data_IF_043680091081
#
_entry.id   IF_043680091081
#
_cell.length_a   1.000
_cell.length_b   1.000
_cell.length_c   1.000
_cell.angle_alpha   90.00
_cell.angle_beta   90.00
_cell.angle_gamma   90.00
#
_symmetry.space_group_name_H-M   'P 1'
#
loop_
_entity.id
_entity.type
_entity.pdbx_description
1 polymer ?
#
# COMPACT_ATOMS: atom_id res chain seq x y z
N UNK A 1 2.42 -7.59 -21.09
CA UNK A 1 2.02 -9.04 -20.34
C UNK A 1 1.67 -8.87 -19.33
N UNK A 2 0.84 -9.53 -19.01
CA UNK A 2 -0.02 -9.89 -17.55
C UNK A 2 0.67 -10.01 -16.56
N UNK A 3 0.49 -8.92 -15.32
CA UNK A 3 0.92 -9.43 -13.95
C UNK A 3 0.93 -10.89 -13.33
N UNK A 4 2.48 -11.08 -12.93
CA UNK A 4 2.62 -12.47 -12.53
C UNK A 4 1.28 -12.95 -11.71
N UNK A 5 1.03 -11.72 -10.39
CA UNK A 5 0.11 -12.31 -9.08
C UNK A 5 -1.39 -12.19 -9.70
N UNK A 6 -1.71 -11.18 -11.20
CA UNK A 6 -3.38 -11.41 -11.63
C UNK A 6 -2.99 -12.78 -11.94
N UNK A 7 -2.26 -13.02 -13.07
CA UNK A 7 -2.62 -14.92 -13.24
C UNK A 7 -2.83 -15.74 -12.16
N UNK A 8 -1.81 -15.52 -11.38
CA UNK A 8 -2.16 -16.78 -10.36
C UNK A 8 -3.60 -16.74 -9.61
N UNK A 9 -3.89 -15.25 -9.65
CA UNK A 9 -5.49 -15.07 -8.23
C UNK A 9 -6.41 -15.44 -9.88
N UNK A 10 -6.46 -15.44 -10.94
CA UNK A 10 -7.42 -16.31 -11.90
C UNK A 10 -6.59 -17.64 -11.62
N UNK A 11 -5.61 -18.02 -11.80
CA UNK A 11 -5.76 -19.31 -12.30
C UNK A 11 -6.01 -20.43 -10.86
N UNK A 12 -4.96 -19.78 -9.72
CA UNK A 12 -4.84 -20.61 -8.37
C UNK A 12 -5.95 -19.71 -7.26
N UNK A 13 -5.85 -18.74 -7.11
CA UNK A 13 -6.26 -17.98 -5.45
C UNK A 13 -8.26 -18.33 -5.71
N UNK A 14 -8.23 -17.67 -6.82
CA UNK A 14 -9.47 -17.46 -6.85
C UNK A 14 -10.19 -18.74 -6.88
N UNK A 15 -10.25 -20.43 -7.60
CA UNK A 15 -10.74 -21.00 -7.41
C UNK A 15 -10.23 -21.81 -5.59
N UNK A 16 -9.03 -21.64 -5.48
CA UNK A 16 -9.13 -22.24 -4.00
C UNK A 16 -10.39 -21.20 -2.89
N UNK A 17 -9.87 -19.92 -2.98
CA UNK A 17 -10.76 -18.87 -1.90
C UNK A 17 -12.62 -19.22 -2.20
N UNK A 18 -12.93 -19.81 -3.33
CA UNK A 18 -13.82 -19.96 -3.53
C UNK A 18 -14.32 -21.00 -2.86
N UNK A 19 -13.61 -22.44 -2.51
CA UNK A 19 -13.69 -23.62 -1.71
C UNK A 19 -13.63 -23.45 -0.54
N UNK A 20 -12.48 -22.17 -0.06
CA UNK A 20 -12.19 -22.06 1.47
C UNK A 20 -13.78 -20.76 2.01
N UNK A 21 -14.27 -20.37 1.27
CA UNK A 21 -15.09 -19.58 1.73
C UNK A 21 -16.88 -20.25 1.37
N UNK A 22 -16.73 -20.93 0.76
CA UNK A 22 -17.89 -21.66 0.76
C UNK A 22 -18.96 -21.16 -0.49
N UNK A 23 -18.40 -20.51 -1.46
CA UNK A 23 -19.10 -19.66 -2.36
C UNK A 23 -19.51 -19.97 -3.51
N UNK A 24 -20.57 -20.13 -3.93
CA UNK A 24 -21.27 -20.70 -5.01
C UNK A 24 -21.03 -19.89 -6.05
N UNK A 25 -21.05 -18.67 -6.27
CA UNK A 25 -21.04 -17.34 -7.43
C UNK A 25 -19.39 -17.17 -7.50
N UNK A 26 -18.66 -17.45 -8.25
CA UNK A 26 -17.71 -17.04 -8.73
C UNK A 26 -17.11 -15.63 -8.55
N UNK A 27 -18.36 -15.18 -9.42
CA UNK A 27 -18.11 -13.26 -8.83
C UNK A 27 -18.11 -12.73 -7.88
N UNK A 28 -18.79 -13.37 -6.32
CA UNK A 28 -18.73 -13.20 -5.37
C UNK A 28 -17.39 -13.27 -4.43
N UNK A 29 -16.28 -14.17 -5.17
CA UNK A 29 -14.81 -14.09 -4.77
C UNK A 29 -14.57 -13.11 -4.23
N UNK A 30 -13.46 -12.21 -3.01
CA UNK A 30 -13.28 -11.21 -2.85
C UNK A 30 -11.57 -11.17 -3.64
N UNK A 31 -11.68 -9.89 -4.57
CA UNK A 31 -10.68 -9.84 -5.21
C UNK A 31 -10.31 -8.44 -4.69
N UNK A 32 -8.77 -7.67 -4.82
CA UNK A 32 -8.27 -6.58 -4.87
C UNK A 32 -8.47 -5.62 -5.69
N UNK A 33 -9.13 -4.42 -5.54
CA UNK A 33 -9.78 -3.28 -6.14
C UNK A 33 -8.82 -2.04 -6.37
N UNK A 34 -7.99 -2.11 -5.64
CA UNK A 34 -7.25 -0.70 -6.02
C UNK A 34 -6.01 -1.02 -4.45
N UNK A 35 -4.57 -0.38 -4.77
CA UNK A 35 -3.97 0.02 -3.84
C UNK A 35 -3.65 1.61 -3.33
N UNK A 36 -3.75 1.99 -2.52
CA UNK A 36 -3.50 3.27 -2.32
C UNK A 36 -1.82 3.35 -1.17
N UNK A 37 -1.23 4.13 -2.10
CA UNK A 37 0.00 4.70 -1.46
C UNK A 37 0.00 6.23 -0.81
N UNK A 38 -0.22 6.95 0.72
CA UNK A 38 -0.08 7.62 0.94
C UNK A 38 1.08 7.96 1.79
N UNK A 39 1.87 9.12 1.58
CA UNK A 39 2.95 9.62 2.60
C UNK A 39 2.70 11.40 2.74
N UNK A 40 2.25 11.10 3.99
CA UNK A 40 2.26 12.30 4.79
C UNK A 40 3.77 13.30 4.93
N UNK A 41 3.36 14.51 4.58
CA UNK A 41 5.05 14.79 4.46
C UNK A 41 4.78 16.54 4.77
N UNK A 42 3.80 16.28 6.88
CA UNK A 42 3.96 17.57 7.50
C UNK A 42 4.92 18.34 7.63
N UNK A 43 6.15 17.69 7.28
CA UNK A 43 7.26 18.82 7.68
C UNK A 43 7.84 19.15 6.22
N UNK A 44 7.03 19.62 5.20
CA UNK A 44 7.24 20.24 3.87
C UNK A 44 6.69 21.38 4.23
N UNK A 45 5.62 21.75 5.14
CA UNK A 45 5.03 22.82 5.59
C UNK A 45 5.74 23.86 5.74
N UNK A 46 7.28 23.64 6.87
CA UNK A 46 8.12 24.02 7.01
C UNK A 46 9.53 24.54 5.97
N UNK A 47 9.71 23.45 4.87
CA UNK A 47 10.81 23.66 4.01
C UNK A 47 10.17 22.83 2.77
N UNK A 48 9.85 23.83 1.71
CA UNK A 48 8.93 23.12 0.38
C UNK A 48 9.82 22.28 -0.09
N UNK A 49 11.49 22.34 -0.66
CA UNK A 49 12.26 22.28 -1.03
C UNK A 49 11.99 20.27 -0.42
N UNK A 50 11.65 19.59 0.32
CA UNK A 50 11.45 18.72 0.74
C UNK A 50 10.54 17.57 -0.18
N UNK A 51 9.98 18.77 -0.64
CA UNK A 51 8.32 17.81 -0.95
C UNK A 51 8.36 17.20 -2.48
N UNK A 52 9.35 17.90 -3.32
CA UNK A 52 9.35 17.47 -4.48
C UNK A 52 10.39 16.32 -4.45
N UNK A 53 11.32 15.85 -3.94
CA UNK A 53 12.75 14.66 -3.67
C UNK A 53 11.49 13.19 -3.67
N UNK A 54 10.92 13.74 -2.37
CA UNK A 54 9.72 13.09 -1.46
C UNK A 54 8.89 12.02 -3.09
N UNK A 55 8.30 13.14 -3.63
CA UNK A 55 7.12 12.95 -4.48
C UNK A 55 7.45 12.15 -5.50
N UNK A 56 9.02 12.45 -6.02
CA UNK A 56 9.63 11.62 -7.15
C UNK A 56 9.81 10.15 -6.85
N UNK A 57 10.44 9.95 -5.16
CA UNK A 57 10.46 9.09 -4.68
C UNK A 57 9.36 8.14 -5.12
N UNK A 58 8.15 8.50 -4.36
CA UNK A 58 6.75 7.74 -4.45
C UNK A 58 6.43 7.84 -5.99
N UNK A 59 7.20 8.96 -6.53
CA UNK A 59 6.83 8.49 -8.22
C UNK A 59 7.10 6.73 -8.67
N UNK A 60 8.80 6.84 -8.62
CA UNK A 60 9.76 5.41 -8.85
C UNK A 60 8.92 4.43 -8.15
N UNK A 61 8.56 4.23 -7.13
CA UNK A 61 7.90 2.86 -6.00
C UNK A 61 6.86 2.72 -6.88
N UNK A 62 5.94 3.72 -6.82
CA UNK A 62 4.81 3.59 -7.78
C UNK A 62 4.52 3.46 -9.28
N UNK A 63 5.31 3.65 -9.98
CA UNK A 63 5.68 3.45 -11.47
C UNK A 63 4.56 4.72 -12.58
N UNK A 64 4.06 5.59 -11.37
CA UNK A 64 2.56 6.03 -11.57
C UNK A 64 3.15 7.29 -11.20
N UNK A 65 2.96 8.78 -11.47
CA UNK A 65 2.73 10.34 -11.05
C UNK A 65 1.97 9.75 -10.19
N UNK A 66 2.55 10.44 -8.84
CA UNK A 66 1.89 10.82 -7.60
C UNK A 66 0.66 12.14 -7.30
N UNK A 67 0.10 12.31 -7.28
CA UNK A 67 -0.98 13.27 -6.84
C UNK A 67 -0.73 14.27 -5.58
N UNK A 68 -0.14 15.43 -5.40
CA UNK A 68 -0.04 16.63 -4.41
C UNK A 68 -1.22 16.69 -3.44
N UNK A 69 -0.95 16.16 -2.30
CA UNK A 69 -2.10 16.31 -1.26
C UNK A 69 -1.94 17.90 -0.80
N UNK A 70 -3.17 18.73 -0.40
CA UNK A 70 -3.45 19.97 -0.10
C UNK A 70 -4.02 20.04 0.95
N UNK A 71 -3.72 21.18 2.03
CA UNK A 71 -4.61 21.22 3.24
C UNK A 71 -5.85 21.94 2.93
N UNK A 72 -7.00 21.53 3.21
CA UNK A 72 -8.21 21.85 3.46
C UNK A 72 -8.89 23.04 3.89
N UNK A 73 -8.05 23.42 5.27
CA UNK A 73 -8.29 24.27 6.12
C UNK A 73 -7.21 24.89 6.60
N UNK A 74 -6.71 25.77 6.90
CA UNK A 74 -5.93 26.63 7.80
C UNK A 74 -5.86 26.65 9.25
N UNK A 75 -4.85 25.91 10.03
CA UNK A 75 -4.62 25.55 11.15
C UNK A 75 -3.43 25.81 12.04
N UNK A 76 -3.58 27.31 12.58
CA UNK A 76 -2.20 28.15 13.30
C UNK A 76 -1.48 27.28 13.96
N UNK A 77 -2.36 26.00 14.61
CA UNK A 77 -0.86 24.64 16.04
C UNK A 77 -0.18 24.19 14.90
N UNK A 78 -0.69 24.01 13.59
CA UNK A 78 0.17 23.20 12.99
C UNK A 78 0.60 24.01 12.03
N UNK A 79 0.95 25.43 11.87
CA UNK A 79 1.65 26.25 11.06
C UNK A 79 0.77 26.34 9.84
N UNK A 80 0.03 25.50 9.13
CA UNK A 80 -0.75 25.26 8.26
C UNK A 80 -1.63 26.40 7.28
N UNK A 81 -1.32 26.88 6.14
CA UNK A 81 -2.89 27.46 5.70
C UNK A 81 -3.49 26.78 4.51
N UNK A 82 -4.46 26.96 4.13
CA UNK A 82 -5.52 26.39 3.03
C UNK A 82 -4.68 26.23 1.91
N UNK A 83 -4.28 25.01 0.90
CA UNK A 83 -3.85 25.47 -0.43
C UNK A 83 -2.62 24.32 0.04
N UNK A 84 -1.91 24.78 1.05
CA UNK A 84 -0.12 24.43 1.20
C UNK A 84 -0.07 22.78 0.77
N UNK A 85 0.71 22.46 -0.01
CA UNK A 85 1.17 20.45 0.16
C UNK A 85 1.19 20.25 1.35
N UNK A 86 0.94 19.48 1.52
CA UNK A 86 1.05 18.32 3.23
C UNK A 86 1.27 16.78 2.92
N UNK A 87 0.69 16.34 1.68
CA UNK A 87 1.73 14.83 1.49
C UNK A 87 1.34 14.95 -0.22
N UNK A 88 1.40 13.46 -0.70
CA UNK A 88 1.62 13.00 -1.90
C UNK A 88 0.77 11.62 -1.72
N UNK A 89 -0.03 11.01 -2.61
CA UNK A 89 -0.79 10.21 -2.92
C UNK A 89 -0.86 9.50 -4.36
N UNK A 90 -1.18 8.17 -4.29
CA UNK A 90 -1.03 7.74 -5.84
C UNK A 90 -2.11 6.65 -5.38
N UNK A 91 -2.99 6.27 -6.47
CA UNK A 91 -4.07 5.07 -6.44
C UNK A 91 -3.68 3.69 -8.09
N UNK A 92 -3.12 2.86 -7.15
CA UNK A 92 -2.49 1.99 -8.29
C UNK A 92 -4.15 0.87 -8.61
N UNK A 93 -4.41 0.69 -9.53
CA UNK A 93 -5.09 -0.57 -9.94
C UNK A 93 -4.77 -1.58 -11.18
N UNK A 94 -5.35 -1.72 -11.48
CA UNK A 94 -5.42 -3.37 -12.66
C UNK A 94 -3.83 -3.69 -12.53
N UNK A 95 -3.01 -3.84 -13.65
CA UNK A 95 -2.12 -4.62 -13.72
C UNK A 95 -0.34 -3.91 -12.52
N UNK A 96 -0.31 -2.70 -13.08
CA UNK A 96 0.61 -2.50 -12.10
C UNK A 96 0.50 -2.06 -10.42
N UNK A 97 -0.80 -2.24 -10.20
CA UNK A 97 -1.35 -2.45 -8.56
C UNK A 97 -0.53 -3.97 -8.45
N UNK A 98 -0.90 -5.11 -9.41
CA UNK A 98 -0.61 -6.56 -9.30
C UNK A 98 1.34 -6.80 -9.04
N UNK A 99 1.60 -5.84 -9.72
CA UNK A 99 3.29 -5.89 -9.96
C UNK A 99 3.82 -4.80 -8.45
N UNK A 100 2.93 -3.79 -8.30
CA UNK A 100 3.54 -3.21 -6.92
C UNK A 100 3.35 -4.38 -5.90
N UNK A 101 2.57 -4.87 -6.14
CA UNK A 101 1.72 -6.06 -4.63
C UNK A 101 3.17 -7.08 -4.55
N UNK A 102 3.44 -7.40 -5.85
CA UNK A 102 4.27 -8.76 -6.05
C UNK A 102 5.45 -8.01 -5.26
N UNK A 103 6.17 -7.12 -6.02
CA UNK A 103 7.69 -6.51 -5.36
C UNK A 103 6.92 -6.14 -3.82
N UNK A 104 6.28 -6.05 -3.54
CA UNK A 104 6.36 -5.60 -2.00
C UNK A 104 6.32 -6.96 -0.87
N UNK A 105 5.54 -7.71 -1.42
CA UNK A 105 5.39 -8.88 -0.47
C UNK A 105 7.05 -9.47 -0.84
N UNK A 106 7.58 -9.59 -1.88
CA UNK A 106 8.81 -10.74 -2.53
C UNK A 106 9.94 -9.75 -2.16
N UNK A 107 9.67 -8.66 -2.02
CA UNK A 107 11.19 -7.82 -1.58
C UNK A 107 10.97 -6.45 -0.87
N UNK A 108 10.22 -6.09 -0.38
CA UNK A 108 9.75 -4.79 0.11
C UNK A 108 9.18 -5.43 1.68
N UNK A 109 8.87 -6.15 1.64
CA UNK A 109 8.22 -6.85 3.08
C UNK A 109 10.09 -7.33 3.86
N UNK A 110 10.77 -8.50 3.18
CA UNK A 110 11.66 -9.08 3.74
C UNK A 110 12.94 -8.23 3.83
N UNK A 111 12.92 -6.80 3.40
CA UNK A 111 13.94 -5.95 3.79
C UNK A 111 13.54 -4.87 4.79
N UNK A 112 12.34 -4.86 5.43
CA UNK A 112 12.06 -4.09 6.57
C UNK A 112 12.92 -5.05 7.75
N UNK A 113 13.22 -3.40 8.07
CA UNK A 113 14.01 -4.25 9.98
C UNK A 113 13.39 -4.98 10.79
N UNK A 114 14.11 -6.02 11.08
CA UNK A 114 13.46 -6.47 12.35
C UNK A 114 11.92 -7.24 12.36
N UNK A 115 11.63 -7.27 10.77
CA UNK A 115 10.18 -7.87 10.21
C UNK A 115 9.71 -9.37 10.86
N UNK A 116 8.70 -9.35 11.47
CA UNK A 116 8.37 -10.35 12.61
C UNK A 116 7.03 -10.87 11.46
N UNK A 117 6.38 -10.31 10.52
CA UNK A 117 4.95 -10.43 9.92
C UNK A 117 4.61 -9.37 10.23
N UNK A 118 3.25 -8.45 9.16
CA UNK A 118 2.71 -7.79 9.41
C UNK A 118 1.11 -8.03 10.15
N UNK A 119 0.78 -7.01 10.99
CA UNK A 119 -0.42 -7.07 11.74
C UNK A 119 -1.85 -7.56 11.47
N UNK A 120 -2.46 -8.42 11.99
CA UNK A 120 -3.47 -9.07 12.06
C UNK A 120 -4.83 -7.73 12.25
N UNK A 121 -4.22 -7.22 12.98
CA UNK A 121 -5.22 -6.06 13.79
C UNK A 121 -5.78 -4.62 12.58
N UNK A 122 -5.21 -4.92 11.44
CA UNK A 122 -4.65 -3.65 10.66
C UNK A 122 -5.86 -3.37 9.60
N UNK A 123 -6.82 -4.16 9.88
CA UNK A 123 -7.45 -4.57 8.96
C UNK A 123 -8.95 -3.26 9.39
N UNK A 124 -9.60 -2.94 8.49
CA UNK A 124 -11.35 -1.74 8.91
C UNK A 124 -11.76 -2.07 9.28
N UNK A 125 -12.70 -3.34 9.47
CA UNK A 125 -13.66 -4.11 9.80
C UNK A 125 -15.08 -4.14 8.30
N UNK A 126 -14.15 -3.78 6.98
CA UNK A 126 -14.91 -3.96 6.00
C UNK A 126 -14.02 -4.59 4.80
N UNK A 127 -12.76 -5.16 5.33
CA UNK A 127 -12.28 -5.98 4.23
C UNK A 127 -11.08 -4.94 3.38
N UNK A 128 -10.45 -3.87 4.11
CA UNK A 128 -9.70 -3.37 4.21
C UNK A 128 -8.63 -3.70 4.68
N UNK A 129 -6.86 -3.53 4.09
CA UNK A 129 -6.35 -3.57 4.89
C UNK A 129 -4.94 -2.60 4.78
N UNK A 130 -4.53 -1.80 5.58
CA UNK A 130 -3.14 -0.45 5.87
C UNK A 130 -2.37 -0.99 6.67
N UNK A 131 -1.06 -1.18 5.84
CA UNK A 131 0.06 -1.67 6.21
C UNK A 131 1.16 0.24 5.73
N UNK A 132 1.46 0.30 7.66
CA UNK A 132 2.38 1.41 7.89
C UNK A 132 3.81 0.88 7.64
N UNK A 133 4.72 1.30 6.52
CA UNK A 133 6.24 1.54 6.48
C UNK A 133 6.71 2.69 6.88
N UNK A 134 7.96 1.98 7.90
CA UNK A 134 8.79 2.94 8.40
C UNK A 134 9.66 3.93 7.57
N UNK A 135 10.40 3.04 6.78
CA UNK A 135 11.73 4.00 5.93
C UNK A 135 10.63 3.40 4.12
N UNK A 136 10.86 4.40 3.03
CA UNK A 136 10.54 4.04 1.69
C UNK A 136 12.38 3.22 1.18
N UNK A 137 13.16 3.00 1.44
CA UNK A 137 14.82 2.54 1.35
C UNK A 137 13.85 0.56 1.45
N UNK A 138 12.92 0.45 1.81
CA UNK A 138 12.66 -1.13 1.61
C UNK A 138 12.15 -1.44 0.10
N UNK A 139 11.93 -0.48 -0.72
CA UNK A 139 12.19 -0.39 -2.05
C UNK A 139 13.32 -0.49 -2.87
N UNK A 140 13.80 -1.28 -4.20
CA UNK A 140 15.04 -1.25 -4.24
C UNK A 140 15.08 -0.42 -5.34
N UNK A 141 13.83 0.51 -5.60
CA UNK A 141 13.65 1.48 -7.14
C UNK A 141 14.45 2.61 -6.27
N UNK A 142 14.68 3.08 -5.16
CA UNK A 142 15.03 4.17 -4.11
C UNK A 142 16.44 4.00 -4.31
N UNK A 143 17.27 5.12 -4.42
CA UNK A 143 18.76 5.17 -4.58
C UNK A 143 18.80 6.09 -3.55
N UNK A 144 19.81 5.06 -2.49
CA UNK A 144 20.34 5.70 -1.04
C UNK A 144 20.79 6.85 -1.05
N UNK A 145 21.55 7.29 -1.46
CA UNK A 145 22.64 8.44 -1.94
C UNK A 145 21.78 9.74 -2.20
N UNK A 146 20.65 9.54 -2.57
CA UNK A 146 20.07 10.43 -3.92
C UNK A 146 19.05 10.92 -2.25
N UNK A 147 18.27 10.06 -1.12
CA UNK A 147 17.59 10.14 -0.38
C UNK A 147 17.87 11.01 0.75
N UNK A 148 17.64 12.19 0.82
CA UNK A 148 18.06 13.20 1.46
C UNK A 148 17.49 13.22 3.15
N UNK A 149 15.67 12.49 3.19
CA UNK A 149 15.58 12.76 4.56
C UNK A 149 14.58 11.16 4.32
N UNK A 150 14.68 10.33 5.65
CA UNK A 150 13.63 8.70 5.38
C UNK A 150 12.11 9.25 5.88
N UNK A 151 11.40 8.40 5.16
CA UNK A 151 10.13 8.74 5.46
C UNK A 151 9.50 7.55 5.15
N UNK A 152 8.25 7.58 6.27
CA UNK A 152 7.35 6.00 6.14
C UNK A 152 6.12 6.69 5.36
N UNK A 153 5.54 5.70 4.74
CA UNK A 153 3.92 5.63 3.87
C UNK A 153 3.02 4.70 4.36
N UNK A 154 1.70 4.83 4.28
CA UNK A 154 0.45 3.87 4.29
C UNK A 154 0.55 3.92 3.11
N UNK A 155 0.45 2.21 2.77
CA UNK A 155 0.03 1.37 2.22
C UNK A 155 -1.77 0.65 2.11
N UNK A 156 -2.60 1.14 1.67
CA UNK A 156 -3.89 0.84 1.75
C UNK A 156 -4.28 -0.34 0.64
N UNK A 157 -4.75 -1.44 1.17
CA UNK A 157 -5.25 -2.55 -0.19
C UNK A 157 -6.43 -2.80 0.15
N UNK A 158 -7.13 -1.94 -0.46
CA UNK A 158 -9.18 -2.17 -0.65
C UNK A 158 -9.22 -3.49 -1.86
N UNK A 159 -9.92 -4.06 -1.07
CA UNK A 159 -10.57 -5.45 -1.35
C UNK A 159 -11.84 -5.53 -1.77
N UNK A 160 -12.79 -6.07 -2.51
CA UNK A 160 -14.11 -6.31 -2.15
C UNK A 160 -14.75 -7.21 -1.56
N UNK A 161 -14.21 -7.47 -0.46
CA UNK A 161 -14.56 -8.54 0.64
C UNK A 161 -15.36 -7.92 1.30
N UNK A 162 -16.27 -8.47 2.07
CA UNK A 162 -17.54 -7.80 3.03
C UNK A 162 -16.81 -7.85 4.62
N UNK A 163 -15.81 -8.61 4.86
CA UNK A 163 -15.64 -8.90 6.14
C UNK A 163 -14.22 -9.04 6.13
N UNK A 164 -13.34 -8.83 7.52
CA UNK A 164 -12.20 -9.27 7.62
C UNK A 164 -11.56 -10.21 7.72
N UNK A 165 -12.50 -11.24 7.75
CA UNK A 165 -11.82 -12.56 7.73
C UNK A 165 -11.72 -13.50 5.85
N UNK A 166 -12.64 -12.79 4.99
CA UNK A 166 -12.22 -13.09 3.73
C UNK A 166 -11.12 -12.27 2.81
N UNK A 167 -11.20 -10.83 3.71
CA UNK A 167 -9.86 -10.60 3.12
C UNK A 167 -8.34 -11.00 3.71
N UNK A 168 -8.63 -11.36 4.83
CA UNK A 168 -7.43 -12.14 5.18
C UNK A 168 -6.95 -12.97 4.89
N UNK A 169 -7.85 -14.34 4.02
CA UNK A 169 -7.95 -15.41 3.34
C UNK A 169 -7.36 -15.08 2.19
N UNK A 170 -7.42 -14.11 1.15
CA UNK A 170 -7.66 -13.57 0.01
C UNK A 170 -5.81 -12.95 0.37
N UNK A 171 -5.76 -12.11 1.06
CA UNK A 171 -3.99 -11.69 1.37
C UNK A 171 -3.15 -12.43 1.64
N UNK A 172 -3.64 -13.75 2.54
CA UNK A 172 -3.14 -14.83 2.67
C UNK A 172 -2.59 -15.55 1.65
N UNK A 173 -3.19 -15.64 0.59
CA UNK A 173 -3.20 -16.60 -0.59
C UNK A 173 -2.52 -16.07 -1.53
N UNK A 174 -2.06 -14.52 -1.12
CA UNK A 174 -1.69 -13.93 -2.23
C UNK A 174 0.09 -14.10 -1.91
N UNK A 175 0.20 -14.30 -0.39
CA UNK A 175 1.16 -14.43 0.17
C UNK A 175 1.86 -13.62 1.20
N UNK A 176 0.82 -12.58 1.39
CA UNK A 176 1.51 -11.95 2.98
C UNK A 176 1.50 -12.55 3.96
N UNK A 177 2.86 -11.94 4.79
CA UNK A 177 3.08 -12.82 5.84
C UNK A 177 2.38 -12.47 6.71
N UNK A 178 1.26 -12.65 7.24
CA UNK A 178 0.77 -12.05 8.93
C UNK A 178 1.68 -13.09 10.22
N UNK A 179 1.69 -12.14 10.94
CA UNK A 179 2.24 -12.07 12.01
C UNK A 179 1.35 -13.22 13.16
N UNK A 180 1.75 -15.20 13.24
CA UNK A 180 1.41 -15.24 13.78
C UNK A 180 1.02 -14.86 14.93
N UNK A 181 0.24 -14.90 15.73
CA UNK A 181 -0.62 -15.04 17.19
C UNK A 181 -0.25 -16.27 17.89
N UNK A 182 0.54 -15.99 19.15
CA UNK A 182 0.61 -17.29 19.51
C UNK A 182 -0.66 -16.97 20.62
#
# INVERSE_FOLDING_TARGET
>A
MAARLKEKYIKEIRPALQKELGLENTMAVPRIEKIVLNMGLGEATQNSKLLDPLVADLAAIAGQKPVTTRAKKSIAAFKVREGMPIGAMVTLRGDTMYEFLDRLISVGLPRVRDFRGVSTKSFDGRGNYTLGVRDQLIFPEIDISKVEKLKGMNITIVTTAQDDNSARALLKQFGVPFRQTA
#
